data_IF_038499369811
#
_entry.id   IF_038499369811
#
_cell.length_a   1.000
_cell.length_b   1.000
_cell.length_c   1.000
_cell.angle_alpha   90.00
_cell.angle_beta   90.00
_cell.angle_gamma   90.00
#
_symmetry.space_group_name_H-M   'P 1'
#
loop_
_entity.id
_entity.type
_entity.pdbx_description
1 polymer ?
#
# COMPACT_ATOMS: atom_id res chain seq x y z
N UNK A 1 -1.90 -12.08 -39.10
CA UNK A 1 -2.71 -10.85 -39.14
C UNK A 1 -1.27 -9.81 -40.07
N UNK A 2 -1.89 -10.03 -41.48
CA UNK A 2 -2.71 -8.65 -41.72
C UNK A 2 -3.93 -9.13 -43.08
N UNK A 3 -4.32 -8.75 -43.09
CA UNK A 3 -5.33 -8.00 -44.42
C UNK A 3 -5.48 -8.85 -45.39
N UNK A 4 -5.97 -8.86 -46.65
CA UNK A 4 -7.80 -8.59 -47.14
C UNK A 4 -8.03 -10.29 -48.01
N UNK A 5 -8.85 -10.66 -47.96
CA UNK A 5 -10.21 -10.32 -49.35
C UNK A 5 -11.84 -11.13 -49.09
N UNK A 6 -12.32 -10.23 -49.12
CA UNK A 6 -13.99 -10.48 -48.73
C UNK A 6 -14.42 -11.26 -50.45
N UNK A 7 -15.16 -12.21 -50.30
CA UNK A 7 -15.85 -12.64 -51.41
C UNK A 7 -17.38 -12.36 -50.99
N UNK A 8 -17.78 -12.64 -52.39
CA UNK A 8 -18.86 -11.92 -52.63
C UNK A 8 -20.53 -12.35 -52.00
N UNK A 9 -21.04 -11.48 -51.52
CA UNK A 9 -22.19 -12.26 -50.68
C UNK A 9 -23.38 -12.03 -51.40
N UNK A 10 -24.08 -12.42 -51.75
CA UNK A 10 -25.69 -12.31 -52.67
C UNK A 10 -26.54 -11.51 -52.13
N UNK A 11 -26.30 -10.51 -51.49
CA UNK A 11 -27.36 -8.97 -50.63
C UNK A 11 -27.21 -7.88 -51.66
N UNK A 12 -28.02 -7.98 -52.73
CA UNK A 12 -27.87 -6.64 -53.84
C UNK A 12 -28.34 -5.80 -52.39
N UNK A 13 -27.96 -4.17 -52.16
CA UNK A 13 -27.68 -3.39 -51.09
C UNK A 13 -28.59 -1.89 -52.12
N UNK A 14 -29.14 -1.94 -51.24
CA UNK A 14 -30.23 -0.63 -51.88
C UNK A 14 -29.99 0.25 -52.58
N UNK A 15 -28.52 0.81 -52.36
CA UNK A 15 -27.88 2.06 -53.36
C UNK A 15 -27.40 1.18 -54.78
N UNK A 16 -27.58 -0.03 -54.67
CA UNK A 16 -27.06 -0.48 -56.02
C UNK A 16 -28.59 -0.95 -56.70
N UNK A 17 -29.38 -0.29 -56.74
CA UNK A 17 -30.65 0.11 -57.74
C UNK A 17 -30.86 1.16 -58.18
N UNK A 18 -29.64 1.19 -59.18
CA UNK A 18 -30.15 2.25 -60.15
C UNK A 18 -30.44 1.26 -61.68
N UNK A 19 -31.45 1.80 -62.56
CA UNK A 19 -32.59 1.32 -63.44
C UNK A 19 -33.69 0.25 -63.31
N UNK A 20 -33.55 0.35 -62.04
CA UNK A 20 -35.53 -0.62 -61.57
C UNK A 20 -36.40 0.27 -62.29
N UNK A 21 -37.22 0.53 -62.72
CA UNK A 21 -38.72 0.66 -63.17
C UNK A 21 -39.37 0.61 -62.19
N UNK A 22 -40.03 1.27 -61.42
CA UNK A 22 -41.62 0.74 -60.51
C UNK A 22 -42.59 0.40 -61.24
N UNK A 23 -42.98 -1.13 -61.26
CA UNK A 23 -43.99 -1.03 -62.33
C UNK A 23 -45.30 -0.44 -61.50
N UNK A 24 -45.99 0.59 -61.72
CA UNK A 24 -47.04 1.36 -62.00
C UNK A 24 -47.98 0.20 -62.17
N UNK A 25 -49.10 1.03 -61.79
CA UNK A 25 -50.50 0.34 -62.14
C UNK A 25 -50.83 0.66 -63.74
N UNK A 26 -51.22 0.18 -64.93
CA UNK A 26 -51.89 0.60 -65.59
C UNK A 26 -52.93 1.63 -65.75
N UNK A 27 -53.29 2.26 -66.00
CA UNK A 27 -54.16 3.54 -66.31
C UNK A 27 -55.10 2.98 -67.30
N UNK A 28 -56.27 3.50 -66.76
CA UNK A 28 -57.98 2.16 -67.56
C UNK A 28 -58.99 3.85 -67.82
N UNK A 29 -58.30 5.04 -67.80
CA UNK A 29 -58.82 6.11 -68.82
C UNK A 29 -58.58 6.22 -70.22
N UNK A 30 -59.33 6.06 -70.84
CA UNK A 30 -59.35 6.64 -72.54
C UNK A 30 -58.53 7.37 -72.91
N UNK A 31 -57.37 7.13 -73.95
CA UNK A 31 -56.71 8.02 -74.23
C UNK A 31 -57.17 8.42 -75.54
N UNK A 32 -57.25 10.04 -75.50
CA UNK A 32 -57.35 11.14 -76.13
C UNK A 32 -55.94 11.09 -77.57
N UNK A 33 -56.86 10.92 -78.47
CA UNK A 33 -56.27 10.43 -80.03
C UNK A 33 -55.28 11.79 -80.08
N UNK A 34 -53.79 11.39 -80.79
CA UNK A 34 -52.64 12.23 -80.74
C UNK A 34 -52.61 13.15 -82.07
N UNK A 35 -52.41 14.54 -82.39
CA UNK A 35 -52.30 15.23 -83.76
C UNK A 35 -50.91 14.48 -84.24
N UNK A 36 -50.81 14.92 -85.14
CA UNK A 36 -50.27 15.30 -86.60
C UNK A 36 -48.40 14.59 -86.08
N UNK A 37 -47.48 13.93 -86.36
CA UNK A 37 -46.29 13.98 -86.11
C UNK A 37 -45.43 15.23 -86.71
N UNK A 38 -44.42 16.34 -86.11
CA UNK A 38 -43.35 17.12 -86.62
C UNK A 38 -42.43 15.78 -87.57
N UNK A 39 -41.60 16.33 -88.76
CA UNK A 39 -40.37 15.68 -89.47
C UNK A 39 -39.21 16.04 -88.12
N UNK A 40 -38.50 15.10 -88.95
CA UNK A 40 -37.02 15.38 -87.76
C UNK A 40 -35.51 16.43 -88.30
N UNK A 41 -35.40 16.81 -87.55
CA UNK A 41 -34.09 17.91 -87.58
C UNK A 41 -32.95 17.35 -86.76
N UNK A 42 -31.72 17.35 -87.34
CA UNK A 42 -30.25 16.27 -87.31
C UNK A 42 -29.76 16.31 -85.63
N UNK A 43 -29.41 15.14 -85.46
CA UNK A 43 -28.68 14.77 -84.34
C UNK A 43 -27.29 15.70 -84.30
N UNK A 44 -27.47 16.92 -83.23
CA UNK A 44 -26.04 17.44 -82.93
C UNK A 44 -25.45 15.87 -81.92
N UNK A 45 -24.09 15.41 -83.07
CA UNK A 45 -23.43 14.51 -82.18
C UNK A 45 -22.26 14.93 -80.86
N UNK A 46 -22.39 14.91 -79.99
CA UNK A 46 -21.60 15.18 -78.60
C UNK A 46 -20.20 14.29 -79.08
N UNK A 47 -19.34 15.15 -79.63
CA UNK A 47 -17.76 14.80 -79.73
C UNK A 47 -17.53 14.28 -77.89
N UNK A 48 -17.88 12.85 -77.77
CA UNK A 48 -16.79 12.14 -77.10
C UNK A 48 -15.73 12.25 -77.42
N UNK A 49 -14.29 12.99 -76.74
CA UNK A 49 -13.29 12.71 -77.26
C UNK A 49 -12.72 11.53 -76.65
N UNK A 50 -12.45 10.65 -77.59
CA UNK A 50 -12.18 9.29 -77.41
C UNK A 50 -10.48 9.81 -77.29
N UNK A 51 -10.18 9.38 -75.51
CA UNK A 51 -8.60 9.28 -75.82
C UNK A 51 -8.18 8.05 -75.97
N UNK A 52 -7.30 8.42 -76.54
CA UNK A 52 -6.23 7.36 -77.52
C UNK A 52 -6.65 6.12 -76.36
N UNK A 53 -7.28 4.93 -76.73
CA UNK A 53 -6.70 3.55 -76.04
C UNK A 53 -5.34 3.43 -76.93
N UNK A 54 -4.57 3.59 -75.88
CA UNK A 54 -2.95 3.47 -76.01
C UNK A 54 -3.17 1.62 -75.90
N UNK A 55 -2.29 1.14 -77.49
CA UNK A 55 -2.38 0.16 -77.64
C UNK A 55 -1.57 -0.53 -76.52
N UNK A 56 -2.17 -1.22 -75.50
CA UNK A 56 -1.36 -2.17 -74.23
C UNK A 56 -0.59 -2.88 -74.88
N UNK A 57 0.18 -2.81 -75.21
CA UNK A 57 1.11 -3.88 -75.88
C UNK A 57 1.63 -4.91 -74.80
N UNK A 58 1.60 -6.15 -75.24
CA UNK A 58 2.28 -7.57 -74.21
C UNK A 58 2.98 -6.80 -74.19
N UNK A 59 3.28 -6.66 -72.78
CA UNK A 59 4.48 -6.64 -72.09
C UNK A 59 5.72 -7.70 -73.11
N UNK A 60 7.00 -7.13 -73.07
CA UNK A 60 7.92 -8.70 -73.25
C UNK A 60 8.50 -9.21 -72.09
N UNK A 61 8.68 -10.52 -72.62
CA UNK A 61 8.76 -11.64 -71.82
C UNK A 61 9.82 -11.16 -70.79
N UNK A 62 11.19 -10.20 -71.12
CA UNK A 62 12.01 -9.34 -70.18
C UNK A 62 11.45 -8.48 -69.31
N UNK A 63 10.69 -7.56 -69.75
CA UNK A 63 9.55 -6.77 -68.97
C UNK A 63 8.94 -7.19 -67.40
N UNK A 64 7.97 -8.77 -67.89
CA UNK A 64 7.37 -9.42 -67.31
C UNK A 64 8.16 -9.79 -65.85
N UNK A 65 9.61 -10.14 -66.27
CA UNK A 65 10.74 -10.92 -65.41
C UNK A 65 11.53 -9.82 -64.59
N UNK A 66 11.40 -8.45 -65.17
CA UNK A 66 12.37 -7.50 -64.50
C UNK A 66 11.04 -7.18 -63.60
N UNK A 67 9.76 -6.73 -63.54
CA UNK A 67 8.57 -6.64 -62.64
C UNK A 67 8.23 -7.58 -61.44
N UNK A 68 8.95 -9.18 -62.01
CA UNK A 68 8.41 -10.21 -60.78
C UNK A 68 9.59 -9.96 -60.05
N UNK A 69 10.92 -9.89 -60.60
CA UNK A 69 12.08 -9.39 -59.58
C UNK A 69 11.95 -8.35 -58.48
N UNK A 70 11.56 -7.54 -58.96
CA UNK A 70 11.53 -5.81 -58.45
C UNK A 70 10.50 -6.21 -57.45
N UNK A 71 9.47 -6.92 -57.49
CA UNK A 71 8.03 -7.32 -56.65
C UNK A 71 8.95 -7.83 -55.67
N UNK A 72 9.61 -9.15 -55.90
CA UNK A 72 10.59 -10.01 -55.11
C UNK A 72 11.63 -9.52 -54.08
N UNK A 73 11.78 -8.51 -54.88
CA UNK A 73 12.87 -8.08 -53.93
C UNK A 73 12.53 -6.92 -52.97
N UNK A 74 11.38 -6.24 -53.20
CA UNK A 74 10.91 -5.21 -52.52
C UNK A 74 9.68 -6.07 -51.42
N UNK A 75 9.33 -7.22 -51.84
CA UNK A 75 8.53 -7.55 -50.52
C UNK A 75 9.15 -8.86 -49.70
N UNK A 76 10.77 -8.72 -50.27
CA UNK A 76 11.78 -9.34 -49.58
C UNK A 76 12.37 -8.69 -48.59
N UNK A 77 12.31 -7.04 -48.94
CA UNK A 77 12.89 -6.07 -48.02
C UNK A 77 11.84 -5.58 -46.72
N UNK A 78 10.88 -5.38 -47.48
CA UNK A 78 9.95 -5.32 -46.74
C UNK A 78 9.34 -6.56 -45.53
N UNK A 79 9.40 -7.60 -45.81
CA UNK A 79 9.47 -8.46 -44.91
C UNK A 79 10.18 -8.54 -43.43
N UNK A 80 11.28 -8.20 -44.16
CA UNK A 80 12.52 -8.24 -43.56
C UNK A 80 12.49 -7.27 -42.36
N UNK A 81 12.19 -5.96 -42.63
CA UNK A 81 12.09 -4.68 -41.92
C UNK A 81 11.26 -4.88 -40.89
N UNK A 82 9.66 -5.55 -41.66
CA UNK A 82 8.75 -5.50 -40.95
C UNK A 82 9.26 -6.56 -39.46
N UNK A 83 9.42 -7.79 -40.00
CA UNK A 83 10.19 -9.09 -39.38
C UNK A 83 11.17 -8.67 -38.33
N UNK A 84 12.12 -7.87 -38.82
CA UNK A 84 13.03 -7.20 -37.70
C UNK A 84 12.23 -6.06 -36.73
N UNK A 85 11.87 -5.39 -37.24
CA UNK A 85 11.00 -4.81 -36.39
C UNK A 85 9.76 -4.76 -35.25
N UNK A 86 9.35 -6.24 -35.89
CA UNK A 86 7.83 -6.91 -34.59
C UNK A 86 8.80 -8.45 -33.86
N UNK A 87 10.25 -8.25 -34.31
CA UNK A 87 10.63 -9.43 -33.65
C UNK A 87 11.80 -8.83 -32.00
N UNK A 88 12.32 -7.34 -32.41
CA UNK A 88 12.84 -6.60 -31.71
C UNK A 88 11.63 -6.01 -30.85
N UNK A 89 10.28 -5.62 -30.81
CA UNK A 89 9.65 -5.55 -30.08
C UNK A 89 9.23 -6.44 -29.34
N UNK A 90 9.08 -7.24 -29.49
CA UNK A 90 8.35 -8.68 -28.97
C UNK A 90 9.81 -9.29 -27.99
N UNK A 91 11.02 -9.17 -28.33
CA UNK A 91 12.35 -9.26 -27.45
C UNK A 91 12.51 -8.51 -26.85
N UNK A 92 12.20 -6.55 -26.66
CA UNK A 92 12.43 -5.88 -25.41
C UNK A 92 11.03 -6.16 -24.02
N UNK A 93 9.63 -6.66 -25.16
CA UNK A 93 8.93 -6.58 -23.92
C UNK A 93 9.05 -8.22 -23.00
N UNK A 94 9.27 -9.09 -23.39
CA UNK A 94 10.04 -10.00 -22.95
C UNK A 94 11.29 -9.87 -22.03
N UNK A 95 12.31 -9.44 -22.43
CA UNK A 95 12.94 -8.52 -21.57
C UNK A 95 12.72 -7.38 -20.40
N UNK A 96 11.63 -6.98 -20.35
CA UNK A 96 11.04 -6.17 -19.88
C UNK A 96 10.31 -6.75 -18.81
N UNK A 97 9.76 -8.02 -19.39
CA UNK A 97 8.54 -8.65 -17.86
C UNK A 97 9.73 -9.73 -17.70
N UNK A 98 10.92 -9.96 -17.86
CA UNK A 98 11.33 -10.76 -17.25
C UNK A 98 12.59 -10.12 -16.10
N UNK A 99 13.10 -8.55 -16.71
CA UNK A 99 13.33 -7.71 -15.39
C UNK A 99 12.73 -7.38 -14.14
N UNK A 100 11.39 -7.25 -14.92
CA UNK A 100 10.20 -6.75 -13.64
C UNK A 100 10.11 -7.73 -12.94
N UNK A 101 10.03 -9.20 -13.23
CA UNK A 101 9.65 -10.17 -12.34
C UNK A 101 10.76 -10.25 -11.72
N UNK A 102 12.28 -10.12 -11.77
CA UNK A 102 13.44 -10.19 -11.15
C UNK A 102 13.59 -8.84 -9.89
N UNK A 103 13.47 -8.08 -10.69
CA UNK A 103 13.44 -6.70 -9.82
C UNK A 103 12.11 -6.85 -8.31
N UNK A 104 10.99 -7.80 -8.95
CA UNK A 104 10.07 -7.81 -7.44
C UNK A 104 10.30 -8.63 -7.18
N UNK A 105 11.16 -9.75 -7.49
CA UNK A 105 11.57 -10.84 -6.54
C UNK A 105 12.99 -10.09 -5.60
N UNK A 106 13.63 -9.41 -5.96
CA UNK A 106 14.69 -8.21 -5.15
C UNK A 106 13.63 -7.37 -4.11
N UNK A 107 13.00 -7.31 -4.55
CA UNK A 107 12.35 -6.15 -3.71
C UNK A 107 11.12 -6.66 -2.64
N UNK A 108 10.72 -7.89 -2.82
CA UNK A 108 10.57 -9.04 -1.92
C UNK A 108 11.53 -9.61 -1.35
N UNK A 109 12.57 -9.87 -1.99
CA UNK A 109 13.79 -10.17 -0.86
C UNK A 109 14.31 -9.27 0.50
N UNK A 110 14.97 -8.42 -0.07
CA UNK A 110 14.99 -7.13 0.67
C UNK A 110 13.58 -6.78 1.60
N UNK A 111 12.17 -6.60 1.37
CA UNK A 111 11.32 -6.55 2.05
C UNK A 111 11.30 -7.85 3.36
N UNK A 112 11.79 -8.97 3.25
CA UNK A 112 11.64 -10.03 3.75
C UNK A 112 12.85 -9.97 4.75
N UNK A 113 13.49 -9.30 4.12
CA UNK A 113 15.51 -9.03 5.03
C UNK A 113 14.92 -8.06 5.91
N UNK A 114 14.24 -6.53 5.70
CA UNK A 114 14.53 -5.50 6.80
C UNK A 114 12.84 -5.95 7.62
N UNK A 115 12.03 -6.38 7.18
CA UNK A 115 11.01 -6.76 8.15
C UNK A 115 11.10 -7.53 9.64
N UNK A 116 11.76 -8.38 9.13
CA UNK A 116 12.71 -9.45 10.52
C UNK A 116 13.24 -8.48 11.48
N UNK A 117 14.60 -7.40 10.74
CA UNK A 117 14.86 -6.36 11.73
C UNK A 117 14.32 -5.82 12.82
N UNK A 118 13.17 -4.91 12.00
CA UNK A 118 12.11 -3.79 12.84
C UNK A 118 11.74 -4.98 13.81
N UNK A 119 11.24 -6.05 13.58
CA UNK A 119 10.50 -7.03 14.38
C UNK A 119 11.58 -7.67 15.71
N UNK A 120 12.53 -7.56 15.72
CA UNK A 120 13.85 -7.96 16.49
C UNK A 120 14.26 -6.81 17.08
N UNK A 121 14.50 -5.41 16.87
CA UNK A 121 14.36 -4.21 17.50
C UNK A 121 13.19 -4.27 18.55
N UNK A 122 12.06 -4.04 18.33
CA UNK A 122 10.85 -4.84 19.27
C UNK A 122 10.98 -5.64 19.75
N UNK A 123 11.21 -6.47 19.80
CA UNK A 123 11.84 -7.95 20.50
C UNK A 123 12.62 -7.51 21.61
N UNK A 124 13.60 -6.92 21.77
CA UNK A 124 15.38 -6.44 22.04
C UNK A 124 14.32 -5.62 23.08
N UNK A 125 13.54 -4.65 22.47
CA UNK A 125 12.94 -3.34 23.69
C UNK A 125 12.78 -4.18 24.24
N UNK A 126 11.53 -5.20 24.28
CA UNK A 126 10.29 -5.40 25.33
C UNK A 126 11.28 -7.29 26.23
N UNK A 127 11.94 -7.48 25.69
CA UNK A 127 13.42 -8.01 26.51
C UNK A 127 14.09 -7.43 27.15
N UNK A 128 14.58 -6.25 26.72
CA UNK A 128 15.26 -5.31 27.90
C UNK A 128 14.39 -4.88 28.91
N UNK A 129 13.19 -4.34 28.72
CA UNK A 129 12.57 -4.42 29.70
C UNK A 129 12.25 -4.94 30.71
N UNK A 130 11.58 -6.38 30.58
CA UNK A 130 11.68 -7.37 31.09
C UNK A 130 12.87 -7.73 31.94
N UNK A 131 13.85 -7.84 31.55
CA UNK A 131 15.39 -8.32 32.34
C UNK A 131 15.47 -7.55 33.70
N UNK A 132 15.26 -5.66 32.86
CA UNK A 132 15.12 -4.76 33.89
C UNK A 132 13.90 -4.70 35.07
N UNK A 133 12.77 -5.71 34.67
CA UNK A 133 12.08 -5.97 35.52
C UNK A 133 11.88 -6.62 36.68
N UNK A 134 12.82 -7.73 35.91
CA UNK A 134 13.25 -8.98 36.86
C UNK A 134 14.65 -8.34 37.80
N UNK A 135 15.57 -7.94 37.41
CA UNK A 135 16.54 -7.46 38.28
C UNK A 135 15.77 -6.54 39.72
N UNK A 136 15.11 -5.47 38.82
CA UNK A 136 14.73 -5.27 39.97
C UNK A 136 14.10 -5.29 40.89
N UNK A 137 12.69 -6.59 40.66
CA UNK A 137 11.97 -7.28 41.52
C UNK A 137 13.13 -8.23 42.56
N UNK A 138 14.14 -8.86 42.17
CA UNK A 138 15.32 -9.68 42.69
C UNK A 138 15.74 -8.87 43.77
N UNK A 139 16.47 -7.23 43.03
CA UNK A 139 17.13 -6.00 44.68
C UNK A 139 16.30 -5.96 45.45
N UNK A 140 14.98 -5.34 44.92
CA UNK A 140 14.46 -4.57 45.77
C UNK A 140 13.97 -5.53 46.70
N UNK A 141 13.11 -6.76 46.79
CA UNK A 141 12.85 -8.29 47.51
C UNK A 141 14.07 -8.76 48.48
N UNK A 142 15.28 -8.17 48.02
CA UNK A 142 16.23 -8.19 48.68
C UNK A 142 16.45 -7.10 49.44
N UNK A 143 16.55 -6.43 49.29
CA UNK A 143 16.33 -4.95 50.56
C UNK A 143 14.91 -5.13 51.36
N UNK A 144 14.11 -5.38 50.76
CA UNK A 144 13.13 -5.23 51.77
C UNK A 144 13.40 -6.60 53.00
N UNK A 145 13.63 -7.64 52.61
CA UNK A 145 13.95 -8.34 53.43
C UNK A 145 14.96 -7.74 54.15
N UNK A 146 16.19 -7.01 54.20
CA UNK A 146 16.88 -6.39 54.75
C UNK A 146 16.27 -5.17 55.74
N UNK A 147 15.68 -4.27 55.37
CA UNK A 147 15.27 -3.22 55.83
C UNK A 147 13.53 -2.60 54.98
N UNK A 148 12.63 -2.65 55.74
CA UNK A 148 11.27 -2.90 55.52
C UNK A 148 10.51 -1.37 55.76
N UNK A 149 11.47 -0.10 55.99
CA UNK A 149 11.34 1.34 56.63
C UNK A 149 10.10 1.90 55.85
N UNK A 150 10.23 1.06 54.38
CA UNK A 150 9.57 2.36 53.00
C UNK A 150 7.52 1.65 53.45
N UNK A 151 7.29 0.78 53.87
CA UNK A 151 5.90 0.57 54.71
C UNK A 151 5.07 1.38 54.77
N UNK A 152 5.67 2.76 55.48
CA UNK A 152 4.98 3.75 55.86
C UNK A 152 4.33 4.45 55.20
N UNK A 153 5.11 4.61 54.15
CA UNK A 153 4.87 5.05 52.78
C UNK A 153 3.84 4.72 51.83
N UNK A 154 4.04 3.37 51.60
CA UNK A 154 3.23 2.56 50.93
C UNK A 154 1.88 2.27 51.57
N UNK A 155 2.06 2.12 52.46
CA UNK A 155 0.26 2.24 53.83
C UNK A 155 -0.38 3.61 53.65
N UNK A 156 0.57 4.56 53.70
CA UNK A 156 -0.10 6.29 53.79
C UNK A 156 -0.61 6.16 52.18
N UNK A 157 -0.05 5.76 51.02
CA UNK A 157 -0.41 5.90 49.39
C UNK A 157 -1.37 5.21 49.43
N UNK A 158 -1.44 4.03 50.17
CA UNK A 158 -2.65 3.17 49.57
C UNK A 158 -3.84 3.75 50.53
N UNK A 159 -3.42 4.45 51.72
CA UNK A 159 -4.56 4.66 52.41
C UNK A 159 -5.25 5.95 51.75
N UNK A 160 -4.66 7.23 51.28
CA UNK A 160 -5.22 7.87 50.03
C UNK A 160 -6.09 7.38 49.29
N UNK A 161 -5.96 6.45 48.53
CA UNK A 161 -6.75 5.85 47.64
C UNK A 161 -8.55 4.98 48.05
N UNK A 162 -7.90 5.29 49.49
CA UNK A 162 -9.76 4.84 50.00
C UNK A 162 -10.96 5.76 49.36
N UNK A 163 -12.23 5.44 49.25
CA UNK A 163 -13.15 6.26 49.01
C UNK A 163 -13.59 7.12 50.68
N UNK A 164 -13.66 8.20 50.93
CA UNK A 164 -14.45 9.26 52.08
C UNK A 164 -15.33 8.22 52.59
N UNK A 165 -15.10 7.33 53.23
CA UNK A 165 -16.32 6.76 54.23
C UNK A 165 -16.14 5.20 54.22
N UNK A 166 -15.12 4.74 54.34
CA UNK A 166 -14.65 3.40 54.03
C UNK A 166 -14.42 2.98 55.89
N UNK A 167 -15.51 2.32 55.96
CA UNK A 167 -15.28 1.67 57.76
C UNK A 167 -15.08 0.22 57.84
N UNK A 168 -14.41 -0.36 58.91
CA UNK A 168 -14.21 -1.60 59.09
C UNK A 168 -12.61 -1.91 58.62
N UNK A 169 -11.77 -1.02 58.30
CA UNK A 169 -10.62 -1.39 57.30
C UNK A 169 -9.64 -2.11 58.12
N UNK A 170 -9.65 -3.35 57.22
CA UNK A 170 -8.45 -4.82 57.75
C UNK A 170 -7.37 -4.47 56.60
N UNK A 171 -5.96 -4.13 56.96
CA UNK A 171 -4.74 -4.11 56.92
C UNK A 171 -4.07 -5.43 57.05
N UNK A 172 -3.93 -6.35 55.72
CA UNK A 172 -3.34 -7.53 55.56
C UNK A 172 -1.49 -7.12 55.84
N UNK A 173 -0.46 -7.38 56.72
CA UNK A 173 1.20 -7.27 56.38
C UNK A 173 1.80 -8.32 56.60
N UNK A 174 2.76 -8.30 56.41
CA UNK A 174 4.05 -9.30 56.43
C UNK A 174 4.48 -9.09 58.47
N UNK A 175 4.21 -10.26 59.09
CA UNK A 175 5.10 -9.88 60.49
C UNK A 175 5.99 -9.09 61.02
N UNK A 176 7.30 -8.61 59.55
CA UNK A 176 8.23 -7.78 60.04
C UNK A 176 7.86 -6.34 59.59
N UNK A 177 6.99 -5.83 58.92
CA UNK A 177 6.04 -4.68 59.46
C UNK A 177 5.12 -4.13 59.80
N UNK A 178 4.55 -5.04 61.01
CA UNK A 178 3.32 -5.13 62.05
C UNK A 178 3.95 -3.87 62.60
N UNK A 179 4.90 -3.99 63.48
CA UNK A 179 5.47 -2.98 64.28
C UNK A 179 5.86 -2.19 63.59
N UNK A 180 5.79 -1.65 62.65
CA UNK A 180 6.30 -0.30 61.63
C UNK A 180 4.82 0.47 61.14
N UNK A 181 3.65 -0.48 61.17
CA UNK A 181 2.52 -0.49 60.85
C UNK A 181 1.52 -0.17 61.97
N UNK A 182 1.89 -0.57 63.62
CA UNK A 182 1.25 -0.27 64.16
C UNK A 182 1.74 1.09 65.52
N UNK A 183 3.11 1.44 64.99
CA UNK A 183 3.73 2.58 65.18
C UNK A 183 2.74 3.97 64.71
N UNK A 184 2.94 3.48 63.27
CA UNK A 184 1.67 4.40 62.09
C UNK A 184 0.59 4.68 62.61
N UNK A 185 -0.03 3.83 62.70
CA UNK A 185 -1.62 3.90 63.60
C UNK A 185 -1.75 4.58 64.27
N UNK A 186 -1.21 4.56 65.45
CA UNK A 186 -0.78 5.44 66.84
C UNK A 186 -0.68 6.66 66.88
N UNK A 187 -0.25 6.46 65.28
CA UNK A 187 0.44 8.46 65.27
C UNK A 187 -0.91 9.06 64.77
N UNK A 188 -1.49 8.66 63.95
CA UNK A 188 -2.58 9.28 63.32
C UNK A 188 -4.05 8.88 63.84
N UNK A 189 -4.26 8.19 65.08
CA UNK A 189 -5.21 8.14 66.37
C UNK A 189 -6.55 7.22 65.40
N UNK A 190 -6.22 6.57 64.28
CA UNK A 190 -7.42 5.75 63.49
C UNK A 190 -7.24 4.15 64.11
N UNK A 191 -8.58 3.58 63.73
CA UNK A 191 -9.42 2.46 64.16
C UNK A 191 -8.92 1.14 63.24
N UNK A 192 -7.91 1.51 62.22
CA UNK A 192 -7.49 0.59 61.38
C UNK A 192 -7.19 -1.38 62.32
N UNK A 193 -8.01 -2.21 61.70
CA UNK A 193 -7.36 -3.62 61.93
C UNK A 193 -5.83 -4.15 61.35
N UNK A 194 -5.07 -4.65 62.35
CA UNK A 194 -3.58 -4.87 61.49
C UNK A 194 -3.99 -6.31 61.92
N UNK A 195 -3.73 -7.14 60.45
CA UNK A 195 -3.99 -8.68 60.49
C UNK A 195 -2.22 -9.29 59.98
N UNK A 196 -1.54 -10.41 60.07
CA UNK A 196 -0.44 -10.71 59.55
C UNK A 196 -0.87 -11.43 58.94
N UNK A 197 0.35 -11.41 58.14
CA UNK A 197 -0.27 -12.44 56.95
C UNK A 197 1.10 -13.14 56.13
N UNK A 198 1.64 -14.23 56.57
CA UNK A 198 2.64 -14.57 56.43
C UNK A 198 3.06 -14.81 54.81
N UNK A 199 1.94 -14.60 53.77
CA UNK A 199 2.41 -15.09 52.63
C UNK A 199 2.71 -13.67 51.69
N UNK A 200 2.25 -12.90 52.26
CA UNK A 200 3.06 -11.17 51.89
C UNK A 200 4.64 -11.11 51.33
N UNK A 201 4.96 -10.63 50.65
CA UNK A 201 6.28 -10.25 50.91
C UNK A 201 6.61 -8.94 52.28
N UNK A 202 7.63 -8.90 52.61
CA UNK A 202 8.00 -7.41 53.33
C UNK A 202 7.78 -6.86 52.79
N UNK A 203 7.47 -4.92 53.27
CA UNK A 203 6.93 -3.82 52.37
C UNK A 203 5.63 -3.78 51.79
N UNK A 204 4.88 -4.81 51.74
CA UNK A 204 3.48 -4.91 50.85
C UNK A 204 2.55 -4.74 51.72
N UNK A 205 1.72 -4.34 51.11
CA UNK A 205 0.31 -4.01 52.47
C UNK A 205 -0.86 -4.51 51.49
N UNK A 206 -2.07 -5.41 51.87
CA UNK A 206 -3.21 -5.53 51.07
C UNK A 206 -4.46 -4.99 52.33
N UNK A 207 -4.85 -4.10 52.00
CA UNK A 207 -6.18 -2.90 52.56
C UNK A 207 -7.48 -3.85 51.82
N UNK A 208 -8.41 -4.18 52.73
CA UNK A 208 -9.75 -4.79 52.70
C UNK A 208 -10.49 -3.84 53.64
N UNK A 209 -11.48 -3.61 52.92
CA UNK A 209 -12.35 -2.79 53.68
C UNK A 209 -14.32 -3.68 52.90
N UNK A 210 -15.29 -3.44 53.46
CA UNK A 210 -16.24 -3.79 53.31
C UNK A 210 -16.69 -3.57 51.72
N UNK A 211 -16.59 -2.94 51.23
CA UNK A 211 -16.81 -2.28 49.48
C UNK A 211 -15.78 -2.24 48.40
N UNK A 212 -14.50 -2.10 49.20
CA UNK A 212 -13.35 -2.01 48.65
C UNK A 212 -11.90 -2.69 48.79
N UNK A 213 -10.95 -3.85 47.75
CA UNK A 213 -10.36 -4.16 47.91
C UNK A 213 -8.58 -3.51 47.91
N UNK A 214 -8.02 -2.88 47.84
CA UNK A 214 -6.52 -2.30 47.83
C UNK A 214 -5.52 -3.24 48.00
N UNK A 215 -5.03 -3.64 46.72
CA UNK A 215 -3.83 -4.35 46.59
C UNK A 215 -2.47 -3.81 46.27
N UNK A 216 -1.66 -3.06 47.35
CA UNK A 216 -0.58 -2.54 47.45
C UNK A 216 0.87 -3.43 47.76
N UNK A 217 0.23 -4.61 47.33
CA UNK A 217 1.57 -5.46 47.20
C UNK A 217 2.52 -5.59 46.06
N UNK A 218 3.70 -5.92 46.69
CA UNK A 218 5.29 -5.11 45.78
C UNK A 218 5.23 -5.80 44.57
N UNK A 219 4.68 -7.21 44.41
CA UNK A 219 4.12 -7.72 43.00
C UNK A 219 3.44 -6.51 42.02
N UNK A 220 2.26 -6.16 42.30
CA UNK A 220 1.37 -5.34 41.72
C UNK A 220 1.68 -4.06 41.81
N UNK A 221 2.64 -3.49 42.59
CA UNK A 221 3.03 -2.07 42.39
C UNK A 221 4.81 -2.33 40.82
N UNK A 222 5.40 -3.59 41.21
CA UNK A 222 6.09 -4.03 40.31
C UNK A 222 5.55 -3.71 38.47
N UNK A 223 4.56 -4.40 38.69
CA UNK A 223 3.67 -4.69 37.77
C UNK A 223 2.91 -3.79 36.87
N UNK A 224 2.93 -2.46 37.90
CA UNK A 224 2.14 -0.93 37.71
C UNK A 224 3.59 0.05 37.31
N UNK A 225 4.67 -0.16 37.75
CA UNK A 225 5.62 0.73 37.60
C UNK A 225 6.27 0.38 36.12
N UNK A 226 5.80 -1.17 35.91
CA UNK A 226 6.63 -1.50 34.90
C UNK A 226 5.74 -1.10 33.61
N UNK A 227 4.29 -1.51 33.65
CA UNK A 227 3.48 -1.21 32.76
C UNK A 227 3.56 0.37 32.14
N UNK A 228 3.38 1.52 33.45
CA UNK A 228 3.53 2.66 32.52
C UNK A 228 4.96 3.04 32.34
N UNK A 229 6.32 2.28 32.19
CA UNK A 229 7.40 2.40 31.14
C UNK A 229 7.35 2.16 30.17
N UNK A 230 6.18 1.02 29.75
CA UNK A 230 5.64 0.46 28.67
C UNK A 230 4.93 1.39 28.31
N UNK A 231 4.03 1.87 28.74
CA UNK A 231 3.02 2.60 28.01
C UNK A 231 3.67 4.38 27.79
N UNK A 232 4.85 4.31 28.33
CA UNK A 232 5.47 5.89 27.76
C UNK A 232 6.78 5.26 26.90
N UNK A 233 7.20 4.03 26.68
CA UNK A 233 7.77 3.90 25.89
C UNK A 233 7.18 3.78 24.51
N UNK A 234 5.69 3.20 24.43
CA UNK A 234 4.79 3.10 23.06
C UNK A 234 3.97 4.61 22.96
N UNK A 235 4.06 5.76 24.25
CA UNK A 235 3.64 7.25 23.82
C UNK A 235 5.14 7.87 22.77
N UNK A 236 6.13 7.54 23.28
CA UNK A 236 7.65 7.83 22.65
C UNK A 236 7.93 7.78 20.96
N UNK A 237 6.79 6.38 21.10
CA UNK A 237 6.77 5.57 19.62
C UNK A 237 5.83 6.31 19.15
N UNK A 238 4.58 6.84 19.58
CA UNK A 238 3.65 7.39 18.55
C UNK A 238 4.54 8.62 18.36
N UNK A 239 4.52 9.69 19.58
CA UNK A 239 5.53 10.79 19.59
C UNK A 239 6.60 10.46 19.33
N UNK A 240 7.16 10.58 18.57
CA UNK A 240 9.06 10.65 18.61
C UNK A 240 9.65 12.29 18.30
N UNK A 241 10.29 12.09 19.18
CA UNK A 241 11.07 13.40 19.43
C UNK A 241 11.27 13.97 18.11
N UNK A 242 11.38 15.64 18.14
CA UNK A 242 12.21 15.71 16.73
C UNK A 242 13.48 15.46 16.54
N UNK A 243 13.90 15.19 15.47
CA UNK A 243 14.85 14.70 15.30
C UNK A 243 15.83 15.61 15.37
N UNK A 244 17.15 15.30 16.04
CA UNK A 244 18.27 16.23 16.48
C UNK A 244 18.65 16.45 15.47
N UNK A 245 18.89 16.22 14.18
CA UNK A 245 19.24 16.83 12.72
C UNK A 245 18.55 16.78 11.76
N UNK A 246 18.18 17.75 11.38
CA UNK A 246 17.57 17.63 10.10
C UNK A 246 18.90 18.18 8.72
N UNK A 247 19.31 16.81 8.22
CA UNK A 247 19.96 16.70 7.13
C UNK A 247 19.13 17.74 5.85
N UNK A 248 19.44 18.68 5.60
CA UNK A 248 18.78 19.50 4.12
C UNK A 248 19.47 18.86 3.10
N UNK A 249 18.81 17.67 2.22
CA UNK A 249 19.42 17.24 1.19
C UNK A 249 19.64 17.54 -0.35
N UNK A 250 18.86 18.88 0.12
CA UNK A 250 18.68 20.09 -1.32
C UNK A 250 19.44 20.80 -1.12
N UNK A 251 20.24 21.14 -0.05
CA UNK A 251 21.43 22.40 0.59
C UNK A 251 22.90 21.88 -0.76
N UNK A 252 22.80 23.13 -1.69
CA UNK A 252 24.30 22.36 -2.31
C UNK A 252 25.38 22.84 -1.67
N UNK A 253 26.42 21.47 -1.98
CA UNK A 253 27.31 21.39 -1.12
C UNK A 253 28.43 22.54 -1.47
N UNK A 254 28.22 23.53 -0.03
CA UNK A 254 29.22 24.41 -0.03
C UNK A 254 30.51 23.55 0.25
N UNK A 255 31.42 24.09 -0.45
CA UNK A 255 32.71 23.67 -0.89
C UNK A 255 33.30 24.76 0.65
N UNK A 256 33.90 23.97 1.33
CA UNK A 256 34.85 23.74 2.68
C UNK A 256 36.01 25.04 1.91
N UNK A 257 36.07 25.95 2.12
CA UNK A 257 36.65 26.71 1.14
C UNK A 257 37.47 27.19 2.55
N UNK A 258 38.96 26.70 2.87
CA UNK A 258 40.64 27.17 3.07
C UNK A 258 40.41 28.22 3.88
N UNK A 259 40.57 28.01 5.43
CA UNK A 259 40.70 28.93 6.33
C UNK A 259 42.19 28.90 6.59
N UNK A 260 42.88 29.15 5.02
CA UNK A 260 44.36 29.56 4.97
C UNK A 260 44.71 31.58 4.96
N UNK A 261 44.45 31.87 6.11
CA UNK A 261 44.94 33.60 6.50
C UNK A 261 45.19 33.59 8.14
N UNK A 262 46.20 33.79 7.93
CA UNK A 262 46.21 34.67 10.01
C UNK A 262 46.56 36.37 9.51
N UNK A 263 46.77 36.83 10.84
CA UNK A 263 48.08 37.10 11.21
C UNK A 263 48.43 35.97 13.03
#
# INVERSE_FOLDING_TARGET
MPTKEHHPSDLIRARDLEGVDVWTLPSFDPEPEPAPEPEPEPEVIEEVEEVPLEEVQPLTLEELEAIRQEAYNEGFATGEREGFHSTQLKVRQEAEEALKAKLESLERLMANLMEPIAEQDTQIEKSLVHLIAHMSRQVIGRELRNDSSQITQVLREALKLLPMGADNIRIHLNPQDFELAKALRERHEENWRLLEDGALLPGGCRIETAHSRIDATMETRIEKAVAQLFDQLHDHSLHPAAPDMTIDLDAPAERAVDSTDAP
#
